data_IF_957244137562
#
_entry.id   IF_957244137562
#
_cell.length_a   1.000
_cell.length_b   1.000
_cell.length_c   1.000
_cell.angle_alpha   90.00
_cell.angle_beta   90.00
_cell.angle_gamma   90.00
#
_symmetry.space_group_name_H-M   'P 1'
#
loop_
_entity.id
_entity.type
_entity.pdbx_description
1 polymer ?
#
# COMPACT_ATOMS: atom_id res chain seq x y z
N UNK A 1 30.59 10.16 -84.93
CA UNK A 1 31.16 10.79 -83.77
C UNK A 1 30.12 11.30 -83.03
N UNK A 2 29.18 10.64 -82.00
CA UNK A 2 28.17 11.56 -80.98
C UNK A 2 27.91 9.66 -80.05
N UNK A 3 28.40 9.52 -78.77
CA UNK A 3 27.70 8.66 -78.18
C UNK A 3 28.87 8.69 -76.51
N UNK A 4 29.50 9.68 -76.11
CA UNK A 4 30.59 9.07 -74.65
C UNK A 4 29.72 10.75 -73.98
N UNK A 5 28.49 10.84 -73.40
CA UNK A 5 28.73 11.62 -72.31
C UNK A 5 27.06 11.48 -72.02
N UNK A 6 26.91 10.05 -71.25
CA UNK A 6 25.40 9.51 -70.54
C UNK A 6 25.61 8.79 -69.26
N UNK A 7 26.97 8.33 -69.48
CA UNK A 7 27.38 7.24 -68.07
C UNK A 7 27.20 7.71 -67.02
N UNK A 8 27.85 9.01 -66.82
CA UNK A 8 28.58 9.63 -65.75
C UNK A 8 27.54 10.46 -65.09
N UNK A 9 26.45 10.79 -65.18
CA UNK A 9 24.98 11.36 -64.62
C UNK A 9 24.20 10.16 -63.81
N UNK A 10 24.09 8.80 -64.00
CA UNK A 10 23.57 7.71 -63.76
C UNK A 10 24.21 7.66 -62.56
N UNK A 11 25.74 6.94 -62.45
CA UNK A 11 26.32 6.05 -61.32
C UNK A 11 26.50 7.76 -60.08
N UNK A 12 26.42 9.14 -59.99
CA UNK A 12 26.61 9.78 -59.26
C UNK A 12 24.48 10.09 -58.54
N UNK A 13 23.74 9.54 -59.49
CA UNK A 13 22.80 9.34 -58.01
C UNK A 13 22.33 8.47 -57.48
N UNK A 14 22.99 6.86 -58.23
CA UNK A 14 22.52 6.06 -57.36
C UNK A 14 23.48 5.81 -55.79
N UNK A 15 24.80 7.04 -55.67
CA UNK A 15 25.66 6.62 -54.81
C UNK A 15 24.80 7.43 -53.85
N UNK A 16 23.81 9.11 -54.39
CA UNK A 16 22.88 9.60 -53.10
C UNK A 16 22.01 9.03 -52.59
N UNK A 17 21.41 7.83 -53.21
CA UNK A 17 20.14 7.58 -52.78
C UNK A 17 20.56 6.36 -51.53
N UNK A 18 22.01 6.10 -51.74
CA UNK A 18 22.36 4.97 -50.75
C UNK A 18 22.76 5.26 -49.07
N UNK A 19 23.16 7.11 -49.60
CA UNK A 19 23.67 7.71 -48.21
C UNK A 19 22.06 8.04 -47.41
N UNK A 20 21.38 8.25 -47.68
CA UNK A 20 20.15 8.70 -47.15
C UNK A 20 19.18 7.18 -46.48
N UNK A 21 19.69 6.05 -46.67
CA UNK A 21 19.26 4.61 -46.05
C UNK A 21 20.16 3.72 -45.18
N UNK A 22 21.31 4.90 -43.95
CA UNK A 22 21.70 4.17 -43.12
C UNK A 22 22.01 5.55 -41.75
N UNK A 23 20.54 6.30 -42.00
CA UNK A 23 20.51 7.00 -40.61
C UNK A 23 19.11 6.42 -39.87
N UNK A 24 18.45 5.51 -40.15
CA UNK A 24 16.98 4.89 -39.46
C UNK A 24 17.58 3.64 -38.56
N UNK A 25 18.59 3.59 -37.85
CA UNK A 25 18.72 2.07 -36.99
C UNK A 25 19.58 2.00 -36.50
N UNK A 26 20.60 3.09 -35.88
CA UNK A 26 20.63 3.23 -34.39
C UNK A 26 19.59 2.92 -33.13
N UNK A 27 19.69 1.61 -32.99
CA UNK A 27 18.94 1.70 -31.79
C UNK A 27 18.85 2.68 -30.62
N UNK A 28 18.27 3.28 -30.77
CA UNK A 28 18.51 4.53 -29.19
C UNK A 28 18.91 3.92 -28.24
N UNK A 29 20.00 3.56 -27.72
CA UNK A 29 20.47 2.90 -26.62
C UNK A 29 20.83 4.33 -25.27
N UNK A 30 20.00 5.18 -25.67
CA UNK A 30 19.55 5.94 -24.32
C UNK A 30 18.67 5.62 -23.98
N UNK A 31 18.88 4.20 -22.94
CA UNK A 31 17.81 3.92 -21.57
C UNK A 31 18.09 5.35 -21.62
N UNK A 32 17.30 6.06 -20.84
CA UNK A 32 16.98 7.33 -19.36
C UNK A 32 17.57 6.88 -18.66
N UNK A 33 19.19 7.07 -18.46
CA UNK A 33 19.88 7.00 -17.09
C UNK A 33 19.50 7.89 -16.57
N UNK A 34 17.80 7.71 -15.94
CA UNK A 34 17.41 8.52 -14.93
C UNK A 34 19.04 9.00 -14.06
N UNK A 35 19.61 10.31 -14.14
CA UNK A 35 20.98 10.42 -13.32
C UNK A 35 20.68 10.08 -11.90
N UNK A 36 21.17 9.64 -10.86
CA UNK A 36 20.76 9.84 -9.84
C UNK A 36 20.38 11.30 -9.27
N UNK A 37 19.49 11.18 -8.81
CA UNK A 37 18.56 12.27 -8.17
C UNK A 37 19.45 13.24 -7.41
N UNK A 38 19.70 14.65 -7.75
CA UNK A 38 20.65 15.13 -6.87
C UNK A 38 20.34 15.67 -5.50
N UNK A 39 20.24 14.50 -4.42
CA UNK A 39 19.63 14.75 -3.23
C UNK A 39 19.47 16.47 -2.27
N UNK A 40 20.23 16.71 -2.72
CA UNK A 40 20.70 18.07 -2.05
C UNK A 40 19.80 19.34 -2.37
N UNK A 41 18.81 19.03 -0.91
CA UNK A 41 18.13 20.70 -0.75
C UNK A 41 17.09 20.71 -1.00
N UNK A 42 16.52 20.04 -1.31
CA UNK A 42 14.48 19.90 -0.64
C UNK A 42 14.26 18.81 0.38
N UNK A 43 14.25 18.84 1.69
CA UNK A 43 13.69 18.20 2.54
C UNK A 43 12.37 17.02 1.87
N UNK A 44 12.59 16.45 1.11
CA UNK A 44 11.44 15.24 0.73
C UNK A 44 11.44 14.31 1.48
N UNK A 45 10.42 14.12 2.28
CA UNK A 45 10.19 13.05 3.49
C UNK A 45 10.80 11.91 2.64
N UNK A 46 11.76 11.41 3.49
CA UNK A 46 12.30 9.88 2.94
C UNK A 46 11.14 9.06 2.33
N UNK A 47 9.94 9.39 2.96
CA UNK A 47 8.98 8.26 2.65
C UNK A 47 7.59 8.90 1.30
N UNK A 48 7.90 10.37 0.90
CA UNK A 48 7.50 10.50 0.05
C UNK A 48 7.88 9.75 -1.40
N UNK A 49 9.09 9.48 -1.14
CA UNK A 49 10.31 8.61 -2.14
C UNK A 49 10.17 7.12 -2.33
N UNK A 50 9.81 6.47 -3.18
CA UNK A 50 9.64 5.44 -3.62
C UNK A 50 10.87 4.81 -4.03
N UNK A 51 11.38 3.47 -3.97
CA UNK A 51 12.62 3.12 -4.53
C UNK A 51 11.90 2.07 -5.20
N UNK A 52 12.79 2.32 -6.43
CA UNK A 52 12.38 1.47 -7.60
C UNK A 52 13.39 0.53 -8.08
N UNK A 53 12.70 -0.85 -8.32
CA UNK A 53 13.47 -2.09 -8.86
C UNK A 53 13.09 -2.60 -10.56
N UNK A 54 13.97 -2.74 -11.44
CA UNK A 54 13.48 -3.22 -12.46
C UNK A 54 13.34 -4.81 -12.71
N UNK A 55 12.39 -5.13 -13.19
CA UNK A 55 11.71 -6.46 -13.14
C UNK A 55 12.37 -7.21 -14.43
N UNK A 56 13.42 -8.27 -14.07
CA UNK A 56 14.11 -8.91 -15.70
C UNK A 56 13.65 -10.02 -16.13
N UNK A 57 14.05 -10.14 -17.21
CA UNK A 57 14.30 -11.77 -17.65
C UNK A 57 15.11 -12.03 -18.91
N UNK A 58 15.56 -13.19 -18.72
CA UNK A 58 16.33 -13.60 -19.59
C UNK A 58 16.17 -13.87 -20.81
N UNK A 59 16.90 -13.69 -22.26
CA UNK A 59 16.15 -13.95 -23.28
C UNK A 59 17.38 -13.99 -23.94
N UNK A 60 17.59 -15.67 -24.50
CA UNK A 60 19.03 -15.95 -24.62
C UNK A 60 20.34 -15.77 -24.00
N UNK A 61 21.30 -14.94 -24.50
CA UNK A 61 22.23 -14.69 -23.40
C UNK A 61 22.40 -12.81 -22.93
N UNK A 62 21.07 -12.08 -23.31
CA UNK A 62 20.45 -11.11 -23.03
C UNK A 62 19.65 -10.83 -21.84
N UNK A 63 19.65 -10.09 -21.24
CA UNK A 63 18.96 -9.41 -20.41
C UNK A 63 17.78 -8.30 -20.71
N UNK A 64 16.58 -8.33 -20.69
CA UNK A 64 15.65 -7.75 -20.93
C UNK A 64 14.87 -7.21 -19.22
N UNK A 65 14.00 -5.88 -19.76
CA UNK A 65 13.83 -5.05 -18.69
C UNK A 65 12.31 -5.26 -19.41
N UNK A 66 11.31 -5.72 -18.66
CA UNK A 66 9.94 -6.42 -18.76
C UNK A 66 8.64 -5.59 -17.46
N UNK A 67 9.43 -4.74 -16.93
CA UNK A 67 8.36 -3.62 -15.94
C UNK A 67 9.56 -3.26 -14.58
N UNK A 68 8.71 -3.10 -14.02
CA UNK A 68 9.46 -2.56 -12.63
C UNK A 68 8.38 -2.40 -11.27
N UNK A 69 9.12 -2.52 -9.90
CA UNK A 69 8.40 -2.68 -8.55
C UNK A 69 9.05 -1.80 -8.07
N UNK A 70 7.84 -0.40 -7.88
CA UNK A 70 8.00 0.95 -6.90
C UNK A 70 7.58 0.09 -5.56
N UNK A 71 8.46 0.30 -4.46
CA UNK A 71 8.43 0.25 -3.15
C UNK A 71 8.38 1.78 -2.56
N UNK A 72 6.89 1.69 -2.06
CA UNK A 72 6.29 2.97 -1.72
C UNK A 72 6.58 2.75 0.05
N UNK A 73 7.15 3.30 0.88
CA UNK A 73 6.71 2.90 2.61
C UNK A 73 6.06 4.42 3.09
N UNK A 74 5.34 4.24 4.02
CA UNK A 74 4.43 5.10 4.88
C UNK A 74 4.87 4.85 6.15
N UNK A 75 4.20 5.79 7.18
CA UNK A 75 4.46 5.14 8.78
C UNK A 75 3.94 3.87 9.15
N UNK A 76 3.49 3.00 8.16
CA UNK A 76 2.42 2.13 8.42
C UNK A 76 2.74 1.13 7.38
N UNK A 77 3.07 0.72 6.55
CA UNK A 77 2.97 -0.51 5.50
C UNK A 77 4.04 0.27 4.39
N UNK A 78 4.82 -0.91 3.62
CA UNK A 78 5.44 -0.80 2.70
C UNK A 78 4.06 -1.43 1.38
N UNK A 79 3.91 -0.67 0.04
CA UNK A 79 3.47 -0.99 -0.60
C UNK A 79 4.05 -1.05 -1.80
N UNK A 80 4.26 -2.39 -2.68
CA UNK A 80 5.08 -2.99 -3.90
C UNK A 80 3.71 -2.89 -4.63
N UNK A 81 3.88 -1.79 -6.03
CA UNK A 81 3.54 -2.14 -6.90
C UNK A 81 3.90 -2.12 -8.34
N UNK A 82 3.93 -3.05 -8.90
CA UNK A 82 4.72 -3.23 -10.03
C UNK A 82 3.62 -2.61 -10.80
N UNK A 83 4.40 -2.56 -12.29
CA UNK A 83 3.99 -2.24 -13.73
C UNK A 83 4.78 -2.62 -14.52
N UNK A 84 3.78 -3.19 -15.40
CA UNK A 84 4.53 -3.46 -16.69
C UNK A 84 4.91 -2.33 -17.66
N UNK A 85 5.81 -2.46 -18.23
CA UNK A 85 6.77 -1.32 -19.31
C UNK A 85 5.83 -0.97 -20.13
N UNK A 86 5.75 0.34 -20.26
CA UNK A 86 5.40 0.77 -21.79
C UNK A 86 5.26 0.73 -23.05
N UNK A 87 6.56 0.15 -23.18
CA UNK A 87 7.07 0.25 -24.42
C UNK A 87 6.12 -1.51 -25.03
N UNK A 88 5.39 -2.16 -23.53
CA UNK A 88 4.99 -3.34 -24.45
C UNK A 88 3.49 -3.29 -23.86
N UNK A 89 3.31 -2.52 -25.35
CA UNK A 89 1.71 -2.39 -25.53
C UNK A 89 0.37 -3.71 -25.04
N UNK A 90 1.31 -4.80 -25.10
CA UNK A 90 0.20 -6.19 -25.25
C UNK A 90 0.55 -6.64 -24.13
N UNK A 91 2.08 -6.60 -23.47
CA UNK A 91 2.05 -7.19 -22.40
C UNK A 91 0.65 -7.08 -20.92
N UNK A 92 0.95 -7.82 -20.01
CA UNK A 92 0.21 -8.15 -18.70
C UNK A 92 0.88 -8.86 -17.27
N UNK A 93 0.38 -8.76 -16.85
CA UNK A 93 0.69 -9.57 -15.49
C UNK A 93 -0.44 -10.70 -15.36
N UNK A 94 0.10 -12.29 -15.59
CA UNK A 94 -0.92 -13.84 -15.41
C UNK A 94 -0.90 -13.83 -13.81
N UNK A 95 0.86 -13.32 -13.15
CA UNK A 95 0.65 -13.43 -12.22
C UNK A 95 1.91 -12.68 -11.41
N UNK A 96 1.58 -12.93 -10.09
CA UNK A 96 2.08 -11.25 -9.44
C UNK A 96 2.45 -12.05 -7.70
N UNK A 97 3.23 -11.92 -7.41
CA UNK A 97 3.92 -12.05 -6.06
C UNK A 97 5.06 -11.79 -5.18
N UNK A 98 5.16 -11.51 -4.19
CA UNK A 98 6.21 -11.29 -3.21
C UNK A 98 6.49 -11.67 -1.21
N UNK A 99 7.90 -12.18 -1.39
CA UNK A 99 7.96 -12.53 -0.15
C UNK A 99 8.73 -11.59 0.51
N UNK A 100 8.92 -11.59 1.79
CA UNK A 100 9.86 -10.49 2.57
C UNK A 100 10.16 -12.14 3.48
N UNK A 101 11.71 -11.58 3.20
CA UNK A 101 13.00 -12.39 4.78
C UNK A 101 13.53 -11.46 5.49
N UNK A 102 13.54 -11.95 6.67
CA UNK A 102 14.38 -11.87 7.77
C UNK A 102 16.02 -11.59 8.05
N UNK A 103 16.38 -12.44 6.88
CA UNK A 103 17.84 -12.28 6.80
C UNK A 103 18.32 -12.61 5.46
N UNK A 104 19.77 -12.13 4.70
CA UNK A 104 20.13 -12.74 3.28
C UNK A 104 19.70 -13.84 3.11
N UNK A 105 19.15 -14.29 1.86
CA UNK A 105 18.53 -15.68 1.54
C UNK A 105 20.16 -16.31 1.32
N UNK A 106 20.67 -17.24 1.84
CA UNK A 106 21.88 -17.86 1.47
C UNK A 106 21.81 -18.85 0.84
N UNK A 107 20.75 -18.99 -0.47
CA UNK A 107 20.25 -19.68 -1.90
C UNK A 107 20.33 -18.29 -2.98
N UNK A 108 20.43 -18.59 -3.86
CA UNK A 108 20.11 -18.01 -5.01
C UNK A 108 18.14 -17.87 -5.53
N UNK A 109 17.68 -19.32 -4.68
CA UNK A 109 16.64 -19.18 -4.82
C UNK A 109 15.83 -19.89 -3.92
N UNK A 110 15.83 -19.32 -2.70
CA UNK A 110 15.31 -19.50 -1.27
C UNK A 110 13.97 -20.30 -1.48
N UNK A 111 13.72 -21.61 -0.57
CA UNK A 111 13.27 -22.11 -0.41
C UNK A 111 12.36 -21.73 0.44
N UNK A 112 10.54 -21.78 0.60
CA UNK A 112 9.83 -21.00 1.57
C UNK A 112 10.32 -21.10 2.96
N UNK A 113 10.47 -19.70 3.57
CA UNK A 113 10.42 -19.53 4.70
C UNK A 113 10.19 -17.70 4.78
N UNK A 114 9.47 -17.78 4.19
CA UNK A 114 9.31 -16.12 4.03
C UNK A 114 8.38 -15.79 5.18
N UNK A 115 8.47 -14.48 5.90
CA UNK A 115 7.73 -13.49 6.61
C UNK A 115 6.52 -13.10 6.44
N UNK A 116 6.19 -12.99 4.82
CA UNK A 116 5.08 -12.75 4.50
C UNK A 116 5.57 -13.17 3.15
N UNK A 117 4.50 -14.15 3.01
CA UNK A 117 3.91 -14.27 0.52
C UNK A 117 2.71 -13.83 0.57
N UNK A 118 2.77 -13.03 -0.26
CA UNK A 118 1.44 -12.39 -1.26
C UNK A 118 1.85 -13.61 -2.57
N UNK A 119 0.91 -13.89 -3.28
CA UNK A 119 0.71 -14.54 -4.19
C UNK A 119 -0.42 -14.17 -4.83
N UNK A 120 -0.78 -13.93 -6.59
CA UNK A 120 -1.88 -13.76 -6.56
C UNK A 120 -1.74 -14.00 -8.29
N UNK A 121 -2.87 -14.66 -8.68
CA UNK A 121 -2.64 -15.19 -10.15
C UNK A 121 -3.85 -13.88 -11.03
N UNK A 122 -4.07 -13.53 -11.91
CA UNK A 122 -4.44 -12.55 -12.56
C UNK A 122 -5.80 -13.33 -13.86
N UNK A 123 -6.69 -13.22 -13.82
CA UNK A 123 -8.15 -13.77 -15.19
C UNK A 123 -7.68 -12.44 -15.92
N UNK A 124 -7.22 -11.27 -15.91
CA UNK A 124 -7.58 -10.33 -16.56
C UNK A 124 -5.81 -9.60 -17.38
N UNK A 125 -6.04 -9.26 -18.13
CA UNK A 125 -5.04 -8.60 -18.92
C UNK A 125 -4.36 -7.25 -17.71
N UNK A 126 -4.10 -7.64 -16.59
CA UNK A 126 -3.68 -6.43 -15.67
C UNK A 126 -2.13 -6.11 -16.03
N UNK A 127 -2.31 -4.55 -16.05
CA UNK A 127 -0.71 -4.08 -16.35
C UNK A 127 0.10 -3.58 -15.19
N UNK A 128 -1.37 -2.89 -13.81
CA UNK A 128 -0.67 -2.83 -12.71
C UNK A 128 -0.72 -3.66 -11.60
N UNK A 129 -0.43 -4.13 -10.35
CA UNK A 129 -1.33 -4.43 -9.10
C UNK A 129 -0.51 -4.22 -8.10
N UNK A 130 -1.10 -3.92 -6.89
CA UNK A 130 -0.07 -3.57 -5.56
C UNK A 130 -0.76 -4.21 -4.35
N UNK A 131 0.28 -4.60 -3.80
CA UNK A 131 0.48 -5.11 -2.58
C UNK A 131 0.72 -4.10 -1.25
N UNK A 132 0.43 -4.40 -0.22
CA UNK A 132 0.19 -3.78 0.89
C UNK A 132 0.98 -4.40 1.92
N UNK A 133 1.92 -4.54 2.51
CA UNK A 133 2.97 -5.11 3.81
C UNK A 133 2.56 -4.26 4.91
N UNK A 134 1.61 -4.67 5.94
CA UNK A 134 2.14 -3.73 7.30
C UNK A 134 3.28 -3.99 7.98
N UNK A 135 3.52 -3.02 8.80
CA UNK A 135 4.97 -3.19 8.99
C UNK A 135 4.93 -3.85 10.13
N UNK A 136 3.78 -3.70 10.54
CA UNK A 136 3.45 -4.60 12.18
C UNK A 136 3.29 -6.41 11.87
N UNK A 137 3.22 -6.71 10.43
CA UNK A 137 3.07 -8.19 10.21
C UNK A 137 4.76 -8.31 10.15
N UNK A 138 5.73 -7.61 10.10
CA UNK A 138 7.04 -7.89 9.81
C UNK A 138 7.74 -8.09 11.63
N UNK A 139 6.80 -8.01 12.35
CA UNK A 139 7.51 -8.15 13.98
C UNK A 139 8.44 -7.50 14.29
N UNK A 140 9.55 -7.86 15.02
CA UNK A 140 10.32 -7.87 15.26
C UNK A 140 11.27 -7.16 13.86
N UNK A 141 11.39 -6.75 13.10
CA UNK A 141 11.73 -6.44 11.57
C UNK A 141 10.90 -4.81 11.00
N UNK A 142 9.94 -4.39 11.39
CA UNK A 142 9.58 -3.33 11.49
C UNK A 142 9.96 -2.58 11.72
N UNK A 143 10.45 -2.46 12.17
CA UNK A 143 11.10 -0.65 13.09
C UNK A 143 11.94 0.13 12.57
N UNK A 144 11.94 1.48 12.25
CA UNK A 144 12.71 2.35 11.51
C UNK A 144 14.83 1.82 11.30
N UNK A 145 15.05 1.40 10.44
CA UNK A 145 16.45 1.44 10.07
C UNK A 145 16.64 -0.41 9.82
N UNK A 146 15.68 -1.06 10.30
CA UNK A 146 15.88 -2.80 9.70
C UNK A 146 15.97 -2.81 8.68
N UNK A 147 16.86 -3.90 8.28
CA UNK A 147 16.78 -4.15 6.77
C UNK A 147 16.20 -5.31 6.70
N UNK A 148 15.36 -5.39 5.63
CA UNK A 148 14.82 -6.50 5.32
C UNK A 148 14.69 -6.77 4.08
N UNK A 149 14.81 -8.38 3.34
CA UNK A 149 15.14 -8.94 1.87
C UNK A 149 13.81 -9.12 1.53
N UNK A 150 13.68 -8.44 0.28
CA UNK A 150 11.94 -8.47 -0.38
C UNK A 150 12.53 -9.15 -1.74
N UNK A 151 11.68 -10.43 -2.30
CA UNK A 151 11.87 -11.09 -3.22
C UNK A 151 10.49 -10.31 -4.08
N UNK A 152 10.37 -10.43 -5.49
CA UNK A 152 9.10 -9.79 -6.26
C UNK A 152 9.54 -10.60 -7.48
N UNK A 153 8.53 -11.01 -7.81
CA UNK A 153 8.51 -12.03 -9.56
C UNK A 153 6.68 -10.97 -10.08
N UNK A 154 7.21 -11.53 -11.61
CA UNK A 154 5.82 -11.48 -11.85
C UNK A 154 5.86 -12.28 -13.25
N UNK A 155 4.38 -13.17 -13.66
CA UNK A 155 4.73 -14.08 -14.98
C UNK A 155 3.88 -13.07 -16.38
N UNK A 156 4.74 -13.02 -17.04
CA UNK A 156 4.50 -11.77 -17.96
C UNK A 156 3.89 -13.05 -19.47
N UNK A 157 3.44 -13.11 -19.86
CA UNK A 157 2.59 -13.68 -21.21
C UNK A 157 3.32 -12.98 -22.13
N UNK A 158 4.20 -13.39 -23.11
CA UNK A 158 5.00 -12.77 -24.35
C UNK A 158 3.80 -13.06 -25.55
N UNK A 159 3.81 -11.88 -26.11
CA UNK A 159 2.71 -12.10 -27.57
C UNK A 159 2.94 -13.71 -28.08
N UNK A 160 4.04 -14.05 -28.14
CA UNK A 160 4.49 -15.15 -29.13
C UNK A 160 4.38 -16.64 -28.44
N UNK A 161 4.16 -16.50 -26.82
CA UNK A 161 4.85 -17.32 -26.34
C UNK A 161 6.06 -17.85 -25.56
N UNK A 162 6.75 -16.27 -25.82
CA UNK A 162 7.90 -16.36 -24.86
C UNK A 162 7.56 -15.44 -24.03
N UNK A 163 6.29 -15.78 -23.23
CA UNK A 163 6.55 -15.30 -21.50
C UNK A 163 7.23 -16.07 -20.57
N UNK A 164 7.07 -15.73 -19.34
CA UNK A 164 8.27 -16.07 -18.52
C UNK A 164 7.66 -15.28 -17.54
N UNK A 165 8.50 -16.18 -16.29
CA UNK A 165 8.56 -15.23 -14.83
C UNK A 165 9.53 -14.61 -15.12
N UNK A 166 9.33 -12.88 -14.58
CA UNK A 166 10.38 -12.02 -14.14
C UNK A 166 10.87 -11.41 -12.94
N UNK A 167 11.72 -11.08 -12.38
CA UNK A 167 12.34 -11.15 -10.97
C UNK A 167 13.11 -9.61 -10.95
N UNK A 168 12.39 -9.11 -9.39
CA UNK A 168 13.16 -8.16 -9.14
C UNK A 168 14.66 -8.21 -8.30
N UNK A 169 15.55 -7.55 -8.28
CA UNK A 169 16.78 -7.39 -8.11
C UNK A 169 18.07 -7.47 -8.44
N UNK A 170 19.27 -7.54 -7.95
CA UNK A 170 20.27 -6.76 -8.51
C UNK A 170 21.09 -7.65 -9.17
N UNK A 171 21.61 -7.58 -10.59
CA UNK A 171 22.33 -8.47 -11.87
C UNK A 171 23.20 -8.85 -11.19
N UNK A 172 23.37 -9.93 -10.44
CA UNK A 172 24.70 -10.36 -10.66
C UNK A 172 24.93 -10.95 -11.24
N UNK A 173 26.45 -10.70 -12.61
CA UNK A 173 26.77 -11.11 -13.77
C UNK A 173 27.24 -12.55 -13.55
N UNK A 174 26.93 -13.80 -13.39
CA UNK A 174 27.01 -15.01 -13.43
C UNK A 174 26.62 -15.97 -14.75
N UNK A 175 27.17 -16.37 -15.35
CA UNK A 175 27.30 -16.95 -16.62
C UNK A 175 26.48 -18.06 -16.00
N UNK A 176 24.69 -18.23 -16.33
CA UNK A 176 24.21 -19.14 -15.88
C UNK A 176 23.00 -18.75 -14.54
N UNK A 177 21.91 -19.21 -15.05
CA UNK A 177 20.76 -18.77 -14.21
C UNK A 177 21.15 -19.01 -13.05
N UNK A 178 20.94 -18.40 -11.38
CA UNK A 178 19.97 -16.85 -11.88
C UNK A 178 20.42 -16.27 -10.82
N UNK A 179 20.06 -14.28 -11.61
CA UNK A 179 20.55 -13.19 -10.20
C UNK A 179 19.75 -13.52 -9.10
N UNK A 180 20.22 -12.34 -8.40
CA UNK A 180 19.66 -12.49 -6.55
C UNK A 180 17.95 -12.21 -7.18
N UNK A 181 17.65 -13.55 -6.43
CA UNK A 181 15.96 -13.20 -6.54
C UNK A 181 14.90 -11.94 -5.43
N UNK A 182 16.38 -11.02 -4.90
CA UNK A 182 15.73 -10.47 -3.72
C UNK A 182 16.90 -9.43 -3.84
N UNK A 183 16.27 -8.03 -3.39
CA UNK A 183 16.69 -6.94 -3.20
C UNK A 183 16.68 -6.28 -1.05
N UNK A 184 17.94 -6.13 -0.97
CA UNK A 184 17.51 -5.21 0.80
C UNK A 184 16.76 -4.29 0.54
N UNK A 185 15.80 -4.34 1.74
CA UNK A 185 14.74 -2.53 2.51
C UNK A 185 15.45 -2.44 3.02
N UNK A 186 15.77 -1.19 3.57
CA UNK A 186 16.20 -0.39 4.62
C UNK A 186 14.63 0.26 5.15
N UNK A 187 13.86 0.06 6.26
CA UNK A 187 12.48 0.31 6.75
C UNK A 187 13.10 2.01 6.77
N UNK A 188 12.32 2.80 6.49
CA UNK A 188 12.19 4.22 6.42
C UNK A 188 12.17 4.67 8.25
N UNK A 189 12.35 5.63 8.62
CA UNK A 189 11.81 6.53 9.64
C UNK A 189 10.86 7.35 9.02
N UNK A 190 9.21 6.79 8.97
CA UNK A 190 8.34 7.25 8.15
C UNK A 190 7.54 8.06 9.65
N UNK A 191 7.60 9.41 9.72
CA UNK A 191 6.80 10.43 10.75
C UNK A 191 5.75 9.96 10.54
N UNK A 192 4.64 9.30 11.38
CA UNK A 192 3.04 9.23 11.63
C UNK A 192 3.33 10.83 11.89
N UNK A 193 2.15 11.46 10.99
CA UNK A 193 1.36 12.84 11.26
C UNK A 193 0.85 13.31 12.54
N UNK A 194 1.42 13.87 13.69
CA UNK A 194 1.01 14.09 15.24
C UNK A 194 -0.06 13.92 15.07
N UNK A 195 -0.83 13.18 16.16
CA UNK A 195 -2.37 13.57 16.53
C UNK A 195 -2.72 15.07 16.50
N UNK A 196 -3.87 15.31 16.47
CA UNK A 196 -4.52 16.22 15.83
C UNK A 196 -4.30 17.83 16.31
N UNK A 197 -4.15 18.88 16.31
CA UNK A 197 -4.09 20.09 17.31
C UNK A 197 -6.08 20.68 17.24
N UNK A 198 -5.85 21.27 18.39
CA UNK A 198 -7.31 21.16 18.91
C UNK A 198 -8.53 21.37 17.95
N UNK A 199 -8.78 21.53 16.76
CA UNK A 199 -9.69 21.32 15.80
C UNK A 199 -9.82 20.62 14.50
N UNK A 200 -9.39 19.59 14.52
CA UNK A 200 -9.80 18.33 13.62
C UNK A 200 -9.83 16.56 14.38
N UNK A 201 -10.30 15.84 13.44
CA UNK A 201 -10.86 14.57 14.05
C UNK A 201 -9.73 13.33 12.88
N UNK A 202 -10.60 12.37 13.53
CA UNK A 202 -9.43 10.87 12.43
C UNK A 202 -10.21 9.81 12.25
N UNK A 203 -10.14 9.16 10.95
CA UNK A 203 -11.28 8.34 10.96
C UNK A 203 -10.61 6.92 11.22
N UNK A 204 -11.88 5.80 11.61
CA UNK A 204 -11.01 4.71 12.02
C UNK A 204 -9.83 3.89 11.15
N UNK A 205 -9.56 4.49 9.95
CA UNK A 205 -8.26 3.65 8.91
C UNK A 205 -7.61 4.58 9.70
N UNK A 206 -7.12 5.44 10.43
CA UNK A 206 -6.20 6.74 10.68
C UNK A 206 -5.79 5.64 12.16
N UNK A 207 -7.09 5.66 12.94
CA UNK A 207 -6.70 5.12 15.08
C UNK A 207 -6.35 3.44 14.12
N UNK A 208 -6.82 2.73 13.82
CA UNK A 208 -6.82 1.57 13.59
C UNK A 208 -5.93 0.55 12.57
N UNK A 209 -5.66 1.43 11.47
CA UNK A 209 -4.78 0.25 10.50
C UNK A 209 -3.57 0.99 10.79
N UNK A 210 -3.40 1.32 11.89
CA UNK A 210 -1.94 1.81 11.95
C UNK A 210 -0.92 0.77 12.67
N UNK A 211 0.41 0.26 12.77
CA UNK A 211 0.99 -0.48 13.37
C UNK A 211 1.19 -0.23 14.91
N UNK A 212 1.85 0.47 15.17
CA UNK A 212 2.63 1.05 16.55
C UNK A 212 1.80 1.59 17.65
N UNK A 213 0.34 2.14 17.10
CA UNK A 213 -0.59 2.76 18.62
C UNK A 213 0.08 3.47 18.89
N UNK A 214 1.18 4.13 18.33
CA UNK A 214 2.29 5.23 19.38
C UNK A 214 1.30 7.09 19.46
N UNK A 215 0.13 7.17 18.43
CA UNK A 215 -0.52 8.00 18.48
C UNK A 215 -1.87 7.71 19.40
N UNK A 216 -2.08 6.70 19.84
CA UNK A 216 -3.12 6.10 20.82
C UNK A 216 -3.06 7.31 22.21
N UNK A 217 -4.14 8.02 22.21
CA UNK A 217 -3.93 9.34 23.33
C UNK A 217 -4.00 8.33 24.53
N UNK A 218 -2.79 9.04 25.54
CA UNK A 218 -2.39 8.16 26.61
C UNK A 218 -1.20 7.53 26.35
N UNK A 219 -0.32 7.19 25.32
CA UNK A 219 0.41 6.25 25.66
C UNK A 219 1.86 6.61 26.45
N UNK A 220 1.77 7.80 27.20
CA UNK A 220 3.04 7.44 28.37
C UNK A 220 2.42 6.96 30.06
N UNK A 221 1.18 6.80 29.62
CA UNK A 221 0.49 6.45 31.09
C UNK A 221 -0.84 5.74 31.16
N UNK A 222 -2.16 5.90 29.86
CA UNK A 222 -3.14 5.18 29.75
C UNK A 222 -3.09 3.67 29.04
N UNK A 223 -3.61 2.98 29.83
CA UNK A 223 -3.73 1.26 29.52
C UNK A 223 -4.54 1.02 28.65
N UNK A 224 -5.29 1.46 28.06
CA UNK A 224 -6.57 1.57 27.13
C UNK A 224 -7.77 3.13 27.39
N UNK A 225 -8.44 2.58 26.55
CA UNK A 225 -9.90 3.67 25.92
C UNK A 225 -11.41 3.24 26.77
N UNK A 226 -12.28 3.32 27.75
CA UNK A 226 -13.29 3.23 28.19
C UNK A 226 -13.92 3.25 26.95
N UNK A 227 -14.95 2.10 26.47
CA UNK A 227 -15.69 2.25 25.32
C UNK A 227 -16.75 1.12 25.69
N UNK A 228 -18.47 1.96 25.88
CA UNK A 228 -19.48 0.84 26.63
C UNK A 228 -19.01 0.29 27.84
N UNK A 229 -18.66 0.39 28.62
CA UNK A 229 -18.25 0.32 29.86
C UNK A 229 -16.78 -0.88 30.19
N UNK A 230 -16.45 -1.10 29.29
CA UNK A 230 -14.93 -1.94 28.96
C UNK A 230 -13.88 -1.15 28.45
N UNK A 231 -12.95 -1.53 28.91
CA UNK A 231 -11.33 -1.09 28.57
C UNK A 231 -10.72 -1.52 27.72
N UNK A 232 -10.38 -0.86 26.21
CA UNK A 232 -10.11 -1.36 24.96
C UNK A 232 -8.34 -0.58 25.09
N UNK A 233 -7.32 -1.62 25.34
CA UNK A 233 -6.18 -1.79 24.46
C UNK A 233 -6.31 -1.39 22.96
N UNK A 234 -5.20 -0.53 22.02
CA UNK A 234 -4.97 -0.61 21.30
C UNK A 234 -4.86 -1.80 20.44
N UNK A 235 -4.35 -2.64 20.83
CA UNK A 235 -4.27 -3.92 19.96
C UNK A 235 -5.45 -4.87 20.22
N UNK A 236 -6.29 -4.70 20.95
CA UNK A 236 -7.84 -5.58 21.11
C UNK A 236 -8.61 -4.50 19.78
N UNK A 237 -8.62 -3.29 20.32
CA UNK A 237 -9.49 -2.74 18.94
C UNK A 237 -9.15 -2.80 17.62
N UNK A 238 -7.64 -2.63 17.48
CA UNK A 238 -7.26 -2.98 16.28
C UNK A 238 -7.28 -4.65 15.69
N UNK A 239 -7.72 -5.42 16.71
CA UNK A 239 -7.83 -6.79 16.21
C UNK A 239 -9.25 -7.02 15.50
N UNK A 240 -10.27 -6.06 15.97
CA UNK A 240 -11.77 -6.14 16.29
C UNK A 240 -11.62 -5.40 14.51
N UNK A 241 -11.04 -4.01 14.58
CA UNK A 241 -11.13 -4.10 13.18
C UNK A 241 -10.32 -4.69 11.88
N UNK A 242 -9.48 -5.66 12.37
CA UNK A 242 -8.67 -6.37 11.03
C UNK A 242 -9.51 -8.05 11.19
N UNK A 243 -10.06 -8.02 12.18
CA UNK A 243 -11.50 -9.17 12.59
C UNK A 243 -12.24 -9.52 11.26
N UNK A 244 -12.35 -10.50 10.67
CA UNK A 244 -13.00 -11.19 8.83
C UNK A 244 -13.95 -10.60 8.82
N UNK A 245 -14.40 -10.12 8.10
CA UNK A 245 -15.83 -9.93 7.50
C UNK A 245 -16.77 -10.98 6.70
N UNK A 246 -15.76 -11.89 6.37
CA UNK A 246 -15.72 -12.86 5.70
C UNK A 246 -17.09 -13.41 5.33
N UNK A 247 -17.99 -13.88 6.80
CA UNK A 247 -19.21 -14.32 6.67
C UNK A 247 -20.41 -14.02 7.19
N UNK A 248 -20.12 -12.15 7.31
CA UNK A 248 -21.57 -11.84 7.15
C UNK A 248 -21.50 -10.46 7.48
N UNK A 249 -20.17 -9.98 6.05
CA UNK A 249 -20.11 -8.81 6.27
C UNK A 249 -19.73 -7.74 7.54
N UNK A 250 -19.35 -6.28 7.28
CA UNK A 250 -19.44 -5.44 8.83
C UNK A 250 -20.86 -5.23 9.28
N UNK A 251 -20.95 -6.04 10.35
CA UNK A 251 -21.98 -5.71 10.63
C UNK A 251 -22.36 -4.32 11.26
N UNK A 252 -23.40 -3.59 11.34
CA UNK A 252 -24.05 -2.43 12.33
C UNK A 252 -23.38 -2.33 13.40
N UNK A 253 -23.23 -3.39 14.24
CA UNK A 253 -22.69 -3.29 15.91
C UNK A 253 -20.81 -2.78 15.85
N UNK A 254 -20.61 -3.83 14.40
CA UNK A 254 -19.12 -3.65 14.27
C UNK A 254 -18.96 -2.20 14.01
N UNK A 255 -19.57 -1.81 12.83
CA UNK A 255 -19.37 -0.13 12.71
C UNK A 255 -19.64 0.51 13.66
N UNK A 256 -20.61 0.86 14.41
CA UNK A 256 -20.91 1.82 15.06
C UNK A 256 -19.64 1.28 16.28
N UNK A 257 -19.04 0.38 16.54
CA UNK A 257 -17.86 0.46 17.66
C UNK A 257 -16.63 1.18 17.05
N UNK A 258 -16.56 0.58 16.05
CA UNK A 258 -15.28 1.06 15.65
C UNK A 258 -15.17 2.79 14.66
N UNK A 259 -16.52 3.44 14.84
CA UNK A 259 -16.57 4.91 14.63
C UNK A 259 -16.97 5.42 16.03
N UNK A 260 -17.55 5.02 16.84
CA UNK A 260 -17.64 5.97 17.98
C UNK A 260 -16.39 5.66 18.91
N UNK A 261 -15.43 4.74 18.88
CA UNK A 261 -14.08 4.33 19.19
C UNK A 261 -13.45 5.66 18.85
N UNK A 262 -12.94 5.50 17.41
CA UNK A 262 -12.12 6.48 16.18
C UNK A 262 -13.01 8.00 17.04
N UNK A 263 -14.00 8.31 17.35
CA UNK A 263 -14.20 9.43 17.42
C UNK A 263 -14.03 10.05 19.46
N UNK A 264 -14.00 9.00 20.35
CA UNK A 264 -13.49 8.54 21.06
C UNK A 264 -12.11 9.44 21.61
N UNK A 265 -11.59 8.58 20.37
CA UNK A 265 -10.19 8.94 20.54
C UNK A 265 -9.65 9.71 20.00
N UNK A 266 -10.28 10.09 18.63
CA UNK A 266 -10.12 11.94 18.70
C UNK A 266 -10.43 12.83 19.36
N UNK A 267 -11.46 12.84 20.44
CA UNK A 267 -11.21 13.65 21.15
C UNK A 267 -10.44 13.47 22.34
N UNK A 268 -10.26 12.18 23.12
CA UNK A 268 -9.04 11.92 23.76
C UNK A 268 -7.59 12.68 23.29
N UNK A 269 -7.57 12.79 22.11
CA UNK A 269 -6.61 13.61 21.28
C UNK A 269 -5.90 14.64 21.36
N UNK A 270 -7.02 15.84 21.89
CA UNK A 270 -7.26 16.98 21.59
C UNK A 270 -8.13 17.63 20.61
N UNK A 271 -9.17 16.52 20.13
CA UNK A 271 -10.39 17.65 18.99
C UNK A 271 -11.62 17.95 20.51
N UNK A 272 -11.74 19.38 19.86
CA UNK A 272 -12.99 19.76 20.53
C UNK A 272 -14.41 19.99 19.91
N UNK A 273 -14.83 18.81 20.18
CA UNK A 273 -16.37 18.97 19.32
C UNK A 273 -17.83 19.25 20.28
N UNK A 274 -17.01 19.89 21.14
CA UNK A 274 -18.61 20.36 22.40
C UNK A 274 -19.74 21.55 21.28
N UNK A 275 -19.28 22.37 20.46
CA UNK A 275 -19.52 23.27 19.23
C UNK A 275 -19.73 22.58 18.11
N UNK A 276 -19.64 21.62 17.76
CA UNK A 276 -19.35 21.20 16.15
C UNK A 276 -20.60 21.54 15.56
N UNK A 277 -20.45 22.29 14.50
CA UNK A 277 -21.46 22.57 13.05
C UNK A 277 -21.37 22.01 12.40
N UNK A 278 -22.66 22.17 11.36
CA UNK A 278 -22.74 21.15 10.43
C UNK A 278 -22.80 19.07 11.05
N UNK A 279 -22.12 18.29 10.06
CA UNK A 279 -22.12 16.80 10.73
C UNK A 279 -21.96 16.50 12.22
N UNK A 280 -21.21 17.47 12.24
CA UNK A 280 -20.59 17.06 13.94
C UNK A 280 -21.79 18.00 15.26
N UNK A 281 -22.69 18.58 14.61
CA UNK A 281 -23.87 19.07 15.51
C UNK A 281 -24.51 18.03 16.55
N UNK A 282 -24.02 17.71 17.96
CA UNK A 282 -24.77 17.06 18.46
C UNK A 282 -24.56 15.53 18.59
N UNK A 283 -22.95 15.68 18.26
CA UNK A 283 -22.64 14.08 17.95
C UNK A 283 -21.77 13.53 19.02
N UNK A 284 -21.91 14.16 20.31
CA UNK A 284 -21.50 13.62 21.79
C UNK A 284 -22.87 12.76 22.20
N UNK A 285 -24.01 13.49 21.46
CA UNK A 285 -25.46 12.75 21.65
C UNK A 285 -25.29 10.84 21.02
N UNK A 286 -24.39 11.29 19.79
CA UNK A 286 -24.61 9.94 19.15
C UNK A 286 -23.88 8.70 19.64
N UNK A 287 -22.62 9.98 19.93
CA UNK A 287 -21.56 8.67 21.11
C UNK A 287 -22.25 8.22 22.09
N UNK A 288 -22.78 8.75 22.92
CA UNK A 288 -23.34 8.55 24.48
C UNK A 288 -24.47 7.31 23.32
N UNK A 289 -25.37 7.03 22.90
CA UNK A 289 -26.09 5.99 22.48
C UNK A 289 -25.69 5.20 22.15
N UNK A 290 -24.28 5.09 21.35
CA UNK A 290 -23.43 3.53 20.71
C UNK A 290 -22.93 3.29 22.45
N UNK A 291 -22.48 3.88 23.21
CA UNK A 291 -21.46 3.53 24.47
C UNK A 291 -22.95 3.20 25.02
N UNK A 292 -23.92 3.83 25.35
CA UNK A 292 -25.12 2.89 26.34
C UNK A 292 -25.58 1.34 25.61
N UNK A 293 -25.23 1.58 24.18
CA UNK A 293 -25.84 0.27 23.44
C UNK A 293 -25.07 -1.06 23.80
N UNK A 294 -23.74 -0.82 24.07
CA UNK A 294 -22.55 -1.60 24.27
C UNK A 294 -22.64 -1.93 25.68
N UNK A 295 -22.48 -0.83 26.58
CA UNK A 295 -22.61 -0.87 27.89
C UNK A 295 -23.53 -2.14 28.06
N UNK A 296 -24.92 -1.86 27.80
CA UNK A 296 -25.79 -2.17 28.16
C UNK A 296 -25.96 -4.20 27.36
N UNK A 297 -25.04 -3.99 26.64
CA UNK A 297 -24.74 -5.82 26.44
C UNK A 297 -24.17 -6.57 27.25
N UNK A 298 -22.95 -5.66 28.23
CA UNK A 298 -22.46 -5.93 29.15
C UNK A 298 -21.72 -7.34 29.47
N UNK A 299 -21.05 -7.05 27.61
CA UNK A 299 -19.82 -8.35 27.05
C UNK A 299 -18.98 -7.29 26.23
N UNK A 300 -17.78 -7.58 26.34
CA UNK A 300 -16.44 -7.15 25.91
C UNK A 300 -16.54 -7.48 24.50
N UNK A 301 -16.71 -6.70 23.26
CA UNK A 301 -16.26 -6.83 22.08
C UNK A 301 -15.25 -7.21 22.13
N UNK A 302 -14.97 -8.22 20.87
CA UNK A 302 -13.34 -9.20 20.34
C UNK A 302 -13.94 -9.48 19.00
N UNK A 303 -12.82 -9.64 18.48
CA UNK A 303 -12.84 -10.03 16.85
C UNK A 303 -13.77 -11.19 16.33
N UNK A 304 -13.97 -12.27 17.94
CA UNK A 304 -14.94 -13.41 17.64
C UNK A 304 -16.68 -13.35 17.88
N UNK A 305 -16.62 -11.93 18.26
CA UNK A 305 -18.16 -12.01 18.79
C UNK A 305 -18.80 -10.74 18.19
N UNK A 306 -18.39 -9.39 18.12
CA UNK A 306 -18.85 -8.30 17.45
C UNK A 306 -19.57 -8.37 15.89
N UNK A 307 -19.53 -9.49 15.43
CA UNK A 307 -20.28 -10.03 14.41
C UNK A 307 -21.57 -10.67 14.73
N UNK A 308 -21.69 -11.60 15.71
CA UNK A 308 -22.75 -11.84 16.45
C UNK A 308 -23.72 -11.20 16.43
N UNK A 309 -25.15 -12.46 16.68
CA UNK A 309 -26.08 -11.89 17.33
C UNK A 309 -26.58 -11.33 18.55
N UNK A 310 -24.97 -11.64 19.46
CA UNK A 310 -25.24 -10.95 20.59
C UNK A 310 -24.62 -9.58 20.55
N UNK A 311 -24.55 -9.23 19.74
CA UNK A 311 -23.81 -7.55 19.57
C UNK A 311 -25.00 -7.13 18.51
N UNK A 312 -25.77 -7.75 17.28
CA UNK A 312 -26.48 -7.38 16.65
C UNK A 312 -27.89 -7.60 16.89
N UNK A 313 -28.16 -7.27 18.38
CA UNK A 313 -29.75 -7.28 18.88
C UNK A 313 -30.89 -6.11 18.55
N UNK A 314 -31.66 -6.49 18.08
CA UNK A 314 -32.89 -5.39 18.14
C UNK A 314 -33.02 -4.19 18.60
N UNK A 315 -32.70 -4.58 19.89
CA UNK A 315 -32.22 -3.36 20.64
C UNK A 315 -31.23 -3.47 22.43
N UNK A 316 -30.44 -2.74 22.75
CA UNK A 316 -29.70 -2.51 23.87
C UNK A 316 -29.95 -1.66 24.38
N UNK A 317 -29.89 -1.52 25.44
CA UNK A 317 -29.76 0.33 26.75
C UNK A 317 -30.56 1.22 26.03
N UNK A 318 -31.91 0.58 25.39
CA UNK A 318 -32.98 1.71 24.89
C UNK A 318 -32.50 2.22 23.70
N UNK A 319 -31.77 1.82 23.35
CA UNK A 319 -31.06 2.39 21.60
C UNK A 319 -31.05 0.64 21.01
N UNK A 320 -32.41 0.88 19.84
CA UNK A 320 -32.65 0.04 18.99
C UNK A 320 -31.26 0.02 17.59
N UNK A 321 -31.24 -1.07 17.01
CA UNK A 321 -30.32 -1.28 15.89
C UNK A 321 -29.90 -0.20 14.44
N UNK A 322 -31.33 0.30 14.70
CA UNK A 322 -31.01 1.46 13.56
C UNK A 322 -31.07 2.62 13.71
N UNK A 323 -31.32 2.87 15.37
CA UNK A 323 -30.55 4.39 15.94
C UNK A 323 -29.14 3.98 16.18
N UNK A 324 -28.38 2.44 16.21
CA UNK A 324 -27.02 2.58 16.63
C UNK A 324 -26.24 2.69 14.85
N UNK A 325 -26.99 2.23 14.00
CA UNK A 325 -26.94 2.43 12.63
C UNK A 325 -26.85 4.30 12.39
N UNK A 326 -27.63 4.58 12.80
CA UNK A 326 -27.60 6.27 11.83
C UNK A 326 -26.68 7.09 12.73
N UNK A 327 -26.47 6.85 14.53
CA UNK A 327 -25.75 7.17 15.25
C UNK A 327 -23.97 6.80 14.82
N UNK A 328 -24.43 5.58 14.24
CA UNK A 328 -22.73 5.19 13.76
C UNK A 328 -22.20 6.33 12.08
N UNK A 329 -23.54 6.13 11.78
CA UNK A 329 -23.10 7.25 10.49
C UNK A 329 -22.82 8.82 10.27
N UNK A 330 -23.93 9.44 11.33
CA UNK A 330 -23.63 10.58 11.71
C UNK A 330 -22.30 10.78 12.18
N UNK A 331 -21.69 9.83 13.36
CA UNK A 331 -20.34 9.65 13.46
C UNK A 331 -19.30 10.03 12.24
N UNK A 332 -19.37 8.91 11.37
CA UNK A 332 -18.95 8.98 10.19
C UNK A 332 -18.59 10.25 9.45
N UNK A 333 -19.65 10.85 9.37
CA UNK A 333 -19.87 11.76 8.47
C UNK A 333 -19.31 13.17 9.39
N UNK A 334 -19.69 13.19 10.40
CA UNK A 334 -18.67 14.12 11.26
C UNK A 334 -17.16 14.24 11.28
N UNK A 335 -16.61 12.85 11.00
CA UNK A 335 -15.16 12.54 10.82
C UNK A 335 -14.82 12.97 9.75
N UNK A 336 -15.07 12.46 8.71
CA UNK A 336 -15.37 12.96 7.55
C UNK A 336 -15.05 14.19 7.24
N UNK A 337 -16.19 15.58 7.76
CA UNK A 337 -16.24 16.88 7.56
C UNK A 337 -14.75 17.48 8.67
N UNK A 338 -14.05 16.96 8.97
CA UNK A 338 -13.38 17.81 10.14
C UNK A 338 -12.15 16.51 9.95
N UNK A 339 -11.73 15.86 9.08
CA UNK A 339 -10.61 15.11 8.76
C UNK A 339 -9.37 15.87 8.65
N UNK A 340 -8.52 15.57 9.48
CA UNK A 340 -6.93 16.59 9.35
C UNK A 340 -6.60 16.90 7.94
N UNK A 341 -6.70 15.50 7.28
CA UNK A 341 -5.93 15.54 5.68
C UNK A 341 -7.05 16.66 5.09
N UNK A 342 -7.98 17.11 5.58
CA UNK A 342 -8.68 18.44 4.51
C UNK A 342 -8.10 19.86 4.99
N UNK A 343 -7.15 20.46 6.19
CA UNK A 343 -6.65 21.69 5.83
C UNK A 343 -5.91 21.70 4.90
N UNK A 344 -6.08 22.99 3.74
CA UNK A 344 -5.73 23.04 3.21
C UNK A 344 -4.24 23.88 4.00
N UNK A 345 -2.83 23.52 3.50
CA UNK A 345 -1.77 23.71 3.86
C UNK A 345 -1.21 25.38 3.67
#
# INVERSE_FOLDING_TARGET
>A
MKTRKIYSLIMSLALLAAGAFIHACTPDKEIDTIAPRDLAKNSVSVCETCDYQYLYKTVGNNTEVVGSVAICQDAENITLTYTVSADREEAWFQQSGCGVFKSQPTKLNPSPGYLIEKDSHHGDKIRSVTYTIPLADLGEYGDPGDVIYLASYAVVPGPDGAGGMVWAGDLLASKGNPNSRYYAYTIKDCETPEPPTENCTFTQGYWFAKPNGSQWPGNTNITGITFGGENYTYAEARAIFFGSNAKTGKTIAKQAFLQGLALKLSIAGGADLSNGTGACYGILDELAKIEAYFDAINIEATPNNINTNTFNRASSGGVTIQELNTAATRISDCLNQNHCDNTPC
#
